data_IF_590062703055
#
_entry.id   IF_590062703055
#
_cell.length_a   1.000
_cell.length_b   1.000
_cell.length_c   1.000
_cell.angle_alpha   90.00
_cell.angle_beta   90.00
_cell.angle_gamma   90.00
#
_symmetry.space_group_name_H-M   'P 1'
#
loop_
_entity.id
_entity.type
_entity.pdbx_description
1 polymer ?
#
# COMPACT_ATOMS: atom_id res chain seq x y z
N UNK A 1 19.20 22.19 -10.16
CA UNK A 1 17.62 21.47 -9.42
C UNK A 1 18.30 21.00 -8.24
N UNK A 2 18.53 21.79 -7.25
CA UNK A 2 18.06 21.19 -5.63
C UNK A 2 16.94 21.00 -5.06
N UNK A 3 16.82 20.56 -4.00
CA UNK A 3 15.58 20.04 -3.50
C UNK A 3 15.32 21.00 -3.22
N UNK A 4 13.60 20.94 -2.69
CA UNK A 4 12.69 22.26 -2.40
C UNK A 4 11.54 22.01 -1.64
N UNK A 5 11.06 22.23 -0.69
CA UNK A 5 10.45 21.78 -0.02
C UNK A 5 8.55 22.29 -0.75
N UNK A 6 7.81 21.23 -0.67
CA UNK A 6 6.47 21.54 -0.77
C UNK A 6 5.72 21.78 0.00
N UNK A 7 5.39 20.63 0.89
CA UNK A 7 4.96 20.60 2.01
C UNK A 7 5.45 19.93 3.28
N UNK A 8 4.93 20.19 4.48
CA UNK A 8 5.02 19.06 5.76
C UNK A 8 3.79 18.57 6.25
N UNK A 9 4.16 17.05 6.75
CA UNK A 9 2.84 16.28 7.53
C UNK A 9 3.91 16.02 8.70
N UNK A 10 3.05 15.55 9.58
CA UNK A 10 3.17 15.19 10.85
C UNK A 10 2.89 13.72 11.55
N UNK A 11 2.67 13.07 10.30
CA UNK A 11 2.28 11.66 10.69
C UNK A 11 2.83 11.05 9.33
N UNK A 12 2.62 9.84 9.17
CA UNK A 12 3.00 8.92 8.26
C UNK A 12 1.65 9.06 7.10
N UNK A 13 2.32 9.21 5.88
CA UNK A 13 1.52 8.95 4.65
C UNK A 13 0.69 8.06 4.33
N UNK A 14 -0.25 8.13 3.65
CA UNK A 14 -1.23 6.79 3.54
C UNK A 14 -1.08 7.19 1.79
N UNK A 15 -0.48 6.44 1.27
CA UNK A 15 -0.38 4.98 0.87
C UNK A 15 1.34 4.56 0.96
N UNK A 16 2.01 5.72 1.43
CA UNK A 16 3.52 5.66 1.45
C UNK A 16 3.74 4.65 2.69
N UNK A 17 3.28 4.81 4.03
CA UNK A 17 4.27 4.54 4.92
C UNK A 17 3.84 2.89 4.57
N UNK A 18 2.50 1.84 3.61
CA UNK A 18 3.09 0.85 3.44
C UNK A 18 3.98 -0.19 2.33
N UNK A 19 4.07 0.58 1.44
CA UNK A 19 5.08 0.87 0.58
C UNK A 19 6.44 0.85 1.77
N UNK A 20 7.14 1.73 2.45
CA UNK A 20 8.29 2.12 3.50
C UNK A 20 8.43 1.03 4.51
N UNK A 21 7.19 0.68 5.31
CA UNK A 21 7.46 -0.44 6.60
C UNK A 21 7.43 -2.01 5.69
N UNK A 22 7.02 -2.14 4.72
CA UNK A 22 7.10 -3.62 3.91
C UNK A 22 8.60 -3.90 3.99
N UNK A 23 9.71 -2.85 4.29
CA UNK A 23 11.04 -2.66 4.15
C UNK A 23 11.89 -2.37 4.83
N UNK A 24 10.89 -2.16 6.24
CA UNK A 24 12.12 -1.65 7.51
C UNK A 24 12.48 -3.53 8.05
N UNK A 25 14.12 -3.26 8.68
CA UNK A 25 14.35 -3.83 8.88
C UNK A 25 15.23 -3.08 9.99
N UNK A 26 13.91 -2.86 11.13
CA UNK A 26 14.13 -2.68 12.70
C UNK A 26 13.03 -2.88 13.78
N UNK A 27 13.28 -2.95 14.94
CA UNK A 27 12.07 -2.91 15.54
C UNK A 27 10.91 -1.87 15.82
N UNK A 28 10.32 -1.44 15.16
CA UNK A 28 9.37 -0.27 15.00
C UNK A 28 8.61 0.03 16.42
N UNK A 29 8.53 -0.71 17.38
CA UNK A 29 8.19 -0.33 18.58
C UNK A 29 9.19 0.21 19.46
N UNK A 30 10.82 -0.68 19.67
CA UNK A 30 11.73 0.22 19.65
C UNK A 30 11.93 2.02 18.92
N UNK A 31 11.82 1.67 17.98
CA UNK A 31 12.31 2.82 17.23
C UNK A 31 11.19 3.83 17.57
N UNK A 32 9.35 3.56 18.00
CA UNK A 32 8.71 4.62 18.57
C UNK A 32 8.79 4.97 20.30
N UNK A 33 9.32 3.96 21.01
CA UNK A 33 9.71 4.40 22.25
C UNK A 33 11.02 5.33 22.00
N UNK A 34 12.49 4.71 21.61
CA UNK A 34 13.49 5.52 21.69
C UNK A 34 13.12 7.12 20.79
N UNK A 35 11.85 7.43 19.78
CA UNK A 35 11.85 8.29 19.80
C UNK A 35 10.50 9.45 20.68
N UNK A 36 9.94 8.71 21.07
CA UNK A 36 9.12 9.21 22.73
C UNK A 36 10.02 9.57 23.97
N UNK A 37 11.47 8.78 23.68
CA UNK A 37 12.32 9.17 24.94
C UNK A 37 13.27 9.91 24.63
N UNK A 38 13.72 10.45 23.80
CA UNK A 38 14.34 11.26 22.98
C UNK A 38 15.59 10.77 22.66
N UNK A 39 15.85 9.25 22.67
CA UNK A 39 16.73 8.44 22.51
C UNK A 39 17.10 7.87 21.20
N UNK A 40 16.55 8.50 20.01
CA UNK A 40 16.35 8.04 18.85
C UNK A 40 17.90 8.07 18.25
N UNK A 41 18.85 8.66 18.61
CA UNK A 41 20.09 8.88 18.18
C UNK A 41 20.96 7.19 18.85
N UNK A 42 20.11 6.41 19.37
CA UNK A 42 20.97 5.50 20.39
C UNK A 42 20.28 4.00 19.37
N UNK A 43 18.98 4.10 18.60
CA UNK A 43 19.05 3.02 17.86
C UNK A 43 19.30 2.92 16.45
N UNK A 44 19.64 1.75 15.74
CA UNK A 44 19.91 1.49 14.37
C UNK A 44 19.08 1.22 13.39
N UNK A 45 18.41 2.03 12.59
CA UNK A 45 17.25 1.74 11.67
C UNK A 45 17.46 1.69 10.49
N UNK A 46 17.20 0.17 10.15
CA UNK A 46 17.96 0.02 8.72
C UNK A 46 16.73 -0.70 8.04
N UNK A 47 17.01 -0.70 6.78
CA UNK A 47 16.01 -1.35 5.93
C UNK A 47 16.72 -2.11 5.03
N UNK A 48 16.03 -3.30 4.23
CA UNK A 48 16.38 -4.03 3.74
C UNK A 48 16.69 -3.47 2.00
N UNK A 49 17.69 -4.41 1.10
CA UNK A 49 17.96 -3.66 0.30
C UNK A 49 16.92 -3.86 -0.82
N UNK A 50 15.47 -4.78 -0.70
CA UNK A 50 14.70 -5.28 -1.73
C UNK A 50 13.96 -3.63 -2.26
N UNK A 51 12.98 -4.10 -2.79
CA UNK A 51 12.01 -2.90 -3.28
C UNK A 51 10.62 -3.52 -3.22
N UNK A 52 10.30 -2.12 -2.85
CA UNK A 52 8.27 -2.13 -2.78
C UNK A 52 8.05 -1.67 -3.47
N UNK A 53 6.42 -1.62 -3.44
CA UNK A 53 5.27 -1.05 -4.72
C UNK A 53 4.14 -1.42 -3.73
N UNK A 54 3.41 -0.26 -4.02
CA UNK A 54 1.97 -0.38 -3.33
C UNK A 54 1.06 0.41 -3.82
N UNK A 55 0.16 -0.52 -3.99
CA UNK A 55 -0.56 -0.30 -5.32
C UNK A 55 -2.38 -0.01 -4.24
N UNK A 56 -2.78 1.09 -4.69
CA UNK A 56 -4.35 1.10 -3.90
C UNK A 56 -5.34 0.78 -4.84
N UNK A 57 -6.81 -0.20 -4.39
CA UNK A 57 -7.40 -0.83 -4.90
C UNK A 57 -8.50 0.17 -4.30
N UNK A 58 -9.05 1.14 -5.02
CA UNK A 58 -10.29 2.02 -4.70
C UNK A 58 -11.34 1.64 -5.17
N UNK A 59 -12.93 1.96 -4.16
CA UNK A 59 -14.10 1.99 -4.77
C UNK A 59 -14.52 2.88 -6.23
N UNK A 60 -15.61 2.42 -6.60
CA UNK A 60 -16.09 2.66 -7.87
C UNK A 60 -16.50 4.37 -7.49
N UNK A 61 -15.87 5.66 -8.17
CA UNK A 61 -16.66 6.68 -7.98
C UNK A 61 -16.12 7.34 -7.39
N UNK A 62 -14.97 6.92 -6.49
CA UNK A 62 -13.48 7.10 -6.18
C UNK A 62 -13.09 8.48 -7.00
N UNK A 63 -12.56 9.85 -6.07
CA UNK A 63 -12.41 10.46 -5.09
C UNK A 63 -14.23 10.80 -4.41
N UNK A 64 -15.25 11.15 -5.74
CA UNK A 64 -16.12 12.23 -5.50
C UNK A 64 -17.23 11.19 -4.14
N UNK A 65 -17.60 10.48 -5.11
CA UNK A 65 -19.04 9.48 -4.58
C UNK A 65 -18.91 7.73 -4.56
N UNK A 66 -17.86 7.42 -3.79
CA UNK A 66 -17.61 5.96 -3.48
C UNK A 66 -18.57 5.27 -2.87
N UNK A 67 -18.75 4.02 -4.11
CA UNK A 67 -19.89 2.58 -3.87
C UNK A 67 -19.25 1.85 -2.52
N UNK A 68 -20.22 1.53 -1.78
CA UNK A 68 -19.93 1.12 -0.53
C UNK A 68 -20.63 -0.43 -0.52
N UNK A 69 -20.23 -1.33 0.36
CA UNK A 69 -20.88 -2.60 0.71
C UNK A 69 -20.91 -3.71 -0.11
N UNK A 70 -19.73 -3.48 -1.06
CA UNK A 70 -19.45 -4.77 -2.32
C UNK A 70 -18.73 -5.37 -1.32
N UNK A 71 -19.13 -7.09 -1.85
CA UNK A 71 -18.13 -8.08 -1.04
C UNK A 71 -17.10 -8.32 -1.95
N UNK A 72 -15.86 -8.37 -1.05
CA UNK A 72 -14.39 -8.56 -1.43
C UNK A 72 -14.30 -10.02 -1.19
N UNK A 73 -13.64 -10.49 -2.31
CA UNK A 73 -13.15 -12.01 -2.78
C UNK A 73 -11.31 -11.92 -3.34
N UNK A 74 -10.77 -13.57 -2.61
CA UNK A 74 -9.67 -13.68 -3.40
C UNK A 74 -8.74 -13.22 -2.12
N UNK A 75 -9.04 -12.69 -1.36
CA UNK A 75 -7.97 -12.18 -0.48
C UNK A 75 -6.90 -13.07 0.20
N UNK A 76 -7.60 -14.28 0.38
CA UNK A 76 -6.47 -15.33 0.99
C UNK A 76 -5.38 -15.72 -0.32
N UNK A 77 -6.41 -15.80 -1.18
CA UNK A 77 -5.56 -16.23 -2.90
C UNK A 77 -4.55 -15.19 -2.88
N UNK A 78 -4.88 -13.97 -2.46
CA UNK A 78 -4.04 -12.93 -2.94
C UNK A 78 -2.22 -12.81 -1.98
N UNK A 79 -2.94 -13.32 -0.51
CA UNK A 79 -1.99 -12.97 0.32
C UNK A 79 -1.00 -14.26 0.59
N UNK A 80 -1.47 -15.49 -0.39
CA UNK A 80 -0.52 -16.58 -0.80
C UNK A 80 0.65 -16.05 -1.64
N UNK A 81 0.22 -14.93 -2.38
CA UNK A 81 1.20 -14.76 -3.28
C UNK A 81 2.71 -14.15 -2.64
N UNK A 82 3.62 -15.00 -2.77
CA UNK A 82 5.59 -14.66 -2.70
C UNK A 82 5.57 -13.25 -2.26
N UNK A 83 5.68 -12.70 -1.77
CA UNK A 83 6.36 -11.08 -1.14
C UNK A 83 4.83 -10.19 -1.42
N UNK A 84 3.81 -10.12 -0.76
CA UNK A 84 2.64 -9.60 -1.36
C UNK A 84 2.17 -9.72 0.26
N UNK A 85 1.70 -7.69 0.79
CA UNK A 85 1.18 -7.88 1.95
C UNK A 85 -0.24 -7.40 1.41
N UNK A 86 -1.44 -7.65 2.07
CA UNK A 86 -2.52 -6.60 2.08
C UNK A 86 -2.46 -6.17 3.33
N UNK A 87 -2.84 -4.65 3.37
CA UNK A 87 -3.53 -3.79 4.04
C UNK A 87 -4.75 -3.41 4.10
N UNK A 88 -5.77 -3.37 4.85
CA UNK A 88 -7.08 -3.25 4.89
C UNK A 88 -7.08 -1.74 5.38
N UNK A 89 -7.71 -1.00 4.44
CA UNK A 89 -7.94 0.75 4.23
C UNK A 89 -9.62 0.60 4.67
N UNK A 90 -10.36 0.99 3.61
CA UNK A 90 -11.78 0.91 3.76
C UNK A 90 -12.44 -0.15 3.55
N UNK A 91 -12.05 -0.84 4.42
CA UNK A 91 -13.12 -2.42 4.71
C UNK A 91 -14.04 -2.83 5.89
N UNK A 92 -14.63 -3.81 5.79
CA UNK A 92 -15.89 -3.84 7.38
C UNK A 92 -16.10 -5.45 7.27
N UNK A 93 -15.92 -6.16 7.91
CA UNK A 93 -16.66 -7.31 8.31
C UNK A 93 -17.88 -7.05 8.57
N UNK A 94 -18.74 -7.53 7.68
CA UNK A 94 -20.48 -7.40 7.47
C UNK A 94 -20.93 -8.32 8.55
N UNK A 95 -21.74 -8.10 9.75
CA UNK A 95 -22.12 -8.69 10.52
C UNK A 95 -23.17 -9.76 10.03
N UNK A 96 -24.26 -10.16 9.10
CA UNK A 96 -25.12 -10.48 8.36
C UNK A 96 -24.11 -11.76 7.42
N UNK A 97 -23.42 -11.19 6.63
CA UNK A 97 -23.02 -12.23 6.15
C UNK A 97 -21.64 -13.06 6.17
N UNK A 98 -21.19 -12.21 7.22
CA UNK A 98 -19.75 -12.44 7.90
C UNK A 98 -18.82 -12.47 6.76
N UNK A 99 -19.15 -11.72 5.37
CA UNK A 99 -18.22 -11.57 4.34
C UNK A 99 -16.89 -10.26 4.59
N UNK A 100 -15.61 -9.72 4.28
CA UNK A 100 -15.11 -8.54 4.38
C UNK A 100 -16.08 -7.98 3.05
N UNK A 101 -16.44 -6.83 2.72
CA UNK A 101 -16.93 -5.52 2.48
C UNK A 101 -16.72 -4.34 2.21
N UNK A 102 -16.42 -3.45 0.97
CA UNK A 102 -16.14 -2.27 0.99
C UNK A 102 -16.70 -1.12 1.31
N UNK A 103 -15.84 -0.58 2.31
CA UNK A 103 -16.77 0.68 3.31
C UNK A 103 -15.74 1.78 3.52
N UNK A 104 -14.64 2.23 2.49
CA UNK A 104 -14.52 3.40 2.34
C UNK A 104 -14.04 3.81 0.64
N UNK A 105 -13.58 5.32 0.61
CA UNK A 105 -12.95 5.35 -1.02
C UNK A 105 -11.73 4.42 -1.65
N UNK A 106 -10.78 4.31 -0.59
CA UNK A 106 -9.45 3.63 -0.68
C UNK A 106 -9.84 2.12 0.09
N UNK A 107 -9.29 1.21 -0.59
CA UNK A 107 -10.32 -0.75 -0.32
C UNK A 107 -9.37 -0.81 0.72
N UNK A 108 -8.15 -1.44 -0.48
CA UNK A 108 -7.18 -1.83 -0.29
C UNK A 108 -5.71 -1.61 -0.41
N UNK A 109 -4.55 -1.54 -0.09
CA UNK A 109 -3.01 -1.21 -0.18
C UNK A 109 -2.70 -2.65 -0.41
N UNK A 110 -1.82 -3.50 -1.45
CA UNK A 110 -1.71 -4.38 -1.98
C UNK A 110 -0.14 -3.79 -2.25
N UNK A 111 0.44 -4.43 -1.18
CA UNK A 111 1.92 -4.43 -1.19
C UNK A 111 3.01 -5.12 -1.93
N UNK A 112 3.75 -5.17 -3.09
CA UNK A 112 4.56 -6.42 -3.51
C UNK A 112 5.85 -5.58 -3.20
N UNK A 113 7.02 -6.75 -2.05
CA UNK A 113 8.35 -6.55 -2.07
C UNK A 113 9.17 -7.51 -3.67
N UNK A 114 10.11 -7.33 -3.77
CA UNK A 114 10.95 -8.04 -4.52
C UNK A 114 12.28 -7.65 -5.01
N UNK A 115 13.52 -8.25 -4.83
CA UNK A 115 14.72 -8.00 -5.52
C UNK A 115 15.24 -6.66 -5.88
N UNK A 116 14.22 -6.36 -7.10
CA UNK A 116 13.97 -5.12 -7.67
C UNK A 116 12.34 -4.09 -7.73
N UNK A 117 12.09 -3.21 -8.56
CA UNK A 117 11.20 -2.56 -8.73
C UNK A 117 10.50 -3.14 -9.57
N UNK A 118 10.74 -4.19 -10.15
CA UNK A 118 9.89 -5.06 -11.50
C UNK A 118 8.95 -5.68 -10.87
N UNK A 119 9.95 -6.72 -10.25
CA UNK A 119 9.45 -7.40 -9.38
C UNK A 119 8.37 -7.16 -8.74
N UNK A 120 8.65 -6.20 -7.48
CA UNK A 120 8.00 -5.85 -6.54
C UNK A 120 6.27 -5.22 -7.17
N UNK A 121 6.65 -4.46 -8.51
CA UNK A 121 5.32 -4.48 -9.46
C UNK A 121 4.89 -5.47 -9.68
N UNK A 122 5.21 -6.22 -10.36
CA UNK A 122 4.59 -7.79 -10.76
C UNK A 122 4.02 -8.43 -9.42
N UNK A 123 4.19 -8.85 -8.88
CA UNK A 123 3.80 -9.07 -7.01
C UNK A 123 2.59 -8.28 -6.81
N UNK A 124 2.65 -7.30 -6.87
CA UNK A 124 1.45 -6.21 -6.20
C UNK A 124 0.27 -5.79 -7.11
N UNK A 125 1.01 -6.22 -8.91
CA UNK A 125 -0.19 -6.20 -9.78
C UNK A 125 -0.68 -7.44 -9.92
N UNK A 126 -0.16 -8.67 -9.63
CA UNK A 126 -0.78 -10.19 -9.53
C UNK A 126 -2.00 -10.33 -8.54
N UNK A 127 -1.10 -9.85 -7.45
CA UNK A 127 -2.54 -9.49 -6.28
C UNK A 127 -3.29 -9.00 -6.63
N UNK A 128 -3.72 -7.77 -7.23
CA UNK A 128 -4.68 -6.79 -7.60
C UNK A 128 -5.64 -7.53 -8.53
N UNK A 129 -4.87 -8.57 -9.26
CA UNK A 129 -5.82 -9.07 -10.33
C UNK A 129 -6.89 -10.29 -10.04
N UNK A 130 -6.39 -10.63 -8.79
CA UNK A 130 -6.73 -11.88 -7.74
C UNK A 130 -8.03 -11.23 -6.82
N UNK A 131 -7.59 -10.07 -6.34
CA UNK A 131 -8.86 -9.57 -5.39
C UNK A 131 -9.99 -9.16 -6.40
N UNK A 132 -11.17 -9.27 -5.74
CA UNK A 132 -12.14 -9.10 -6.88
C UNK A 132 -13.53 -8.35 -5.86
N UNK A 133 -13.81 -7.42 -6.20
CA UNK A 133 -15.57 -6.40 -5.78
C UNK A 133 -15.73 -5.79 -6.66
N UNK A 134 -17.54 -5.68 -6.85
CA UNK A 134 -17.68 -4.82 -7.83
C UNK A 134 -17.20 -3.55 -8.15
N UNK A 135 -17.00 -3.01 -9.15
CA UNK A 135 -16.27 -1.42 -9.91
C UNK A 135 -15.21 -1.42 -8.87
N UNK A 136 -13.70 -2.60 -8.86
CA UNK A 136 -12.78 -2.01 -8.49
C UNK A 136 -12.40 -1.15 -9.37
N UNK A 137 -11.54 -0.26 -9.12
CA UNK A 137 -10.74 0.82 -9.72
C UNK A 137 -8.85 0.98 -9.29
N UNK A 138 -7.58 0.67 -10.00
CA UNK A 138 -6.42 1.05 -9.68
C UNK A 138 -5.55 1.45 -10.75
N UNK A 139 -4.70 2.32 -10.46
CA UNK A 139 -4.01 2.67 -11.26
C UNK A 139 -2.71 1.40 -11.71
N UNK A 140 -2.76 1.43 -12.90
CA UNK A 140 -1.39 0.26 -13.68
C UNK A 140 -0.05 0.73 -13.50
N UNK A 141 -0.12 2.13 -13.62
CA UNK A 141 1.37 2.80 -13.62
C UNK A 141 2.45 2.99 -12.55
N UNK A 142 2.21 2.92 -11.09
CA UNK A 142 2.40 3.35 -9.90
C UNK A 142 3.74 2.57 -9.82
N UNK A 143 4.77 3.58 -10.03
CA UNK A 143 6.29 3.05 -10.16
C UNK A 143 6.80 2.80 -11.30
N UNK A 144 6.10 3.29 -12.48
CA UNK A 144 6.74 2.75 -14.03
C UNK A 144 7.79 3.80 -14.32
N UNK A 145 8.69 2.98 -14.91
CA UNK A 145 10.23 3.88 -15.29
C UNK A 145 10.15 4.70 -16.62
N UNK A 146 8.72 4.93 -17.25
CA UNK A 146 8.11 6.06 -18.26
C UNK A 146 7.35 6.76 -18.23
N UNK A 147 6.91 7.79 -18.28
CA UNK A 147 5.91 8.69 -18.92
C UNK A 147 5.88 7.97 -20.26
N UNK A 148 5.46 7.02 -21.02
CA UNK A 148 5.13 6.77 -21.98
C UNK A 148 4.17 8.36 -22.53
N UNK A 149 4.88 8.88 -23.34
CA UNK A 149 5.18 10.40 -24.34
C UNK A 149 4.59 11.91 -22.96
N UNK A 150 6.12 12.38 -23.17
CA UNK A 150 6.26 13.65 -23.56
C UNK A 150 7.49 13.91 -24.11
N UNK A 151 7.89 13.71 -25.77
CA UNK A 151 8.24 14.02 -26.18
C UNK A 151 7.82 15.43 -26.38
N UNK A 152 8.77 16.61 -26.50
CA UNK A 152 8.53 17.82 -27.00
C UNK A 152 7.79 18.15 -27.99
#
# INVERSE_FOLDING_TARGET
GGPKVLEFNVRFGDPECQAMMARLDADLIEVLVAVGTKRLHEVDIAWTPAASCCVVLAAKGYPDKPEFGKPISGLDEAAEIEGVQLFHAGTRLDGKSGEIVTAGGRILNVVGVGDDLAQARERAYRACKVIRYEGKTYRSDIGATKLAGATK
#
